data_IF_248558754759
#
_entry.id   IF_248558754759
#
_cell.length_a   1.000
_cell.length_b   1.000
_cell.length_c   1.000
_cell.angle_alpha   90.00
_cell.angle_beta   90.00
_cell.angle_gamma   90.00
#
_symmetry.space_group_name_H-M   'P 1'
#
loop_
_entity.id
_entity.type
_entity.pdbx_description
1 polymer ?
#
# COMPACT_ATOMS: atom_id res chain seq x y z
N UNK A 1 -8.04 1.14 -23.61
CA UNK A 1 -7.22 0.60 -22.85
C UNK A 1 -7.42 0.97 -21.45
N UNK A 2 -7.72 0.41 -20.14
CA UNK A 2 -8.01 0.84 -18.72
C UNK A 2 -7.29 1.98 -18.42
N UNK A 3 -7.80 3.08 -17.73
CA UNK A 3 -6.60 4.08 -17.22
C UNK A 3 -6.04 3.05 -15.92
N UNK A 4 -4.88 3.36 -15.45
CA UNK A 4 -4.40 2.71 -14.38
C UNK A 4 -4.55 3.84 -13.58
N UNK A 5 -5.27 3.55 -12.23
CA UNK A 5 -5.46 4.60 -11.19
C UNK A 5 -5.61 3.85 -10.00
N UNK A 6 -4.56 4.52 -9.02
CA UNK A 6 -4.90 3.96 -7.73
C UNK A 6 -5.99 3.71 -6.62
N UNK A 7 -6.99 4.64 -7.56
CA UNK A 7 -8.71 4.53 -7.33
C UNK A 7 -9.66 2.90 -8.00
N UNK A 8 -9.35 2.55 -8.91
CA UNK A 8 -9.62 2.53 -9.66
C UNK A 8 -9.68 0.73 -9.02
N UNK A 9 -10.44 -0.26 -10.18
CA UNK A 9 -10.77 -1.84 -9.70
C UNK A 9 -9.81 -2.18 -10.73
N UNK A 10 -10.10 -2.04 -12.68
CA UNK A 10 -9.13 -2.63 -13.05
C UNK A 10 -8.15 -3.64 -13.13
N UNK A 11 -7.96 -4.81 -13.63
CA UNK A 11 -6.69 -5.58 -14.03
C UNK A 11 -5.52 -4.88 -14.83
N UNK A 12 -4.24 -4.84 -14.63
CA UNK A 12 -3.23 -4.76 -15.59
C UNK A 12 -3.32 -5.79 -16.41
N UNK A 13 -2.90 -5.67 -17.44
CA UNK A 13 -2.56 -7.28 -18.28
C UNK A 13 -1.59 -6.93 -19.05
N UNK A 14 -0.63 -5.49 -19.05
CA UNK A 14 0.44 -5.36 -20.11
C UNK A 14 1.55 -4.48 -19.12
N UNK A 15 2.36 -5.63 -18.63
CA UNK A 15 3.49 -4.63 -17.17
C UNK A 15 4.44 -4.58 -17.93
N UNK A 16 4.78 -5.01 -19.59
CA UNK A 16 5.98 -4.57 -19.64
C UNK A 16 6.10 -2.74 -19.83
N UNK A 17 4.38 -2.42 -20.80
CA UNK A 17 4.23 -1.44 -20.98
C UNK A 17 4.16 0.03 -19.65
N UNK A 18 3.52 -0.98 -19.04
CA UNK A 18 3.49 0.08 -17.34
C UNK A 18 5.25 -0.01 -16.77
N UNK A 19 5.57 -0.71 -16.97
CA UNK A 19 7.28 -0.75 -16.55
C UNK A 19 7.63 0.46 -17.28
N UNK A 20 7.54 0.26 -18.61
CA UNK A 20 8.07 1.51 -19.76
C UNK A 20 7.68 3.12 -19.38
N UNK A 21 6.56 2.91 -19.38
CA UNK A 21 5.80 3.94 -19.14
C UNK A 21 6.15 4.83 -17.52
N UNK A 22 6.23 4.14 -16.71
CA UNK A 22 5.88 4.99 -15.26
C UNK A 22 7.52 4.59 -15.01
N UNK A 23 8.74 4.06 -15.69
CA UNK A 23 10.31 3.86 -15.51
C UNK A 23 10.19 3.05 -14.59
N UNK A 24 9.37 1.89 -14.10
CA UNK A 24 10.12 1.22 -13.04
C UNK A 24 11.12 0.00 -13.25
N UNK A 25 11.79 -0.36 -12.29
CA UNK A 25 12.80 -1.42 -12.41
C UNK A 25 12.71 -2.73 -12.10
N UNK A 26 12.63 -3.76 -13.21
CA UNK A 26 12.33 -4.78 -13.11
C UNK A 26 12.19 -5.51 -11.84
N UNK A 27 12.20 -6.60 -10.95
CA UNK A 27 12.70 -7.08 -9.41
C UNK A 27 14.00 -7.75 -10.11
N UNK A 28 15.02 -7.62 -9.92
CA UNK A 28 15.83 -8.78 -10.11
C UNK A 28 16.22 -9.89 -9.60
N UNK A 29 16.44 -11.08 -10.72
CA UNK A 29 16.36 -12.48 -10.15
C UNK A 29 17.59 -12.93 -9.20
N UNK A 30 18.71 -12.19 -9.12
CA UNK A 30 19.38 -12.43 -8.36
C UNK A 30 18.99 -11.74 -6.99
N UNK A 31 18.29 -11.37 -7.00
CA UNK A 31 17.54 -10.83 -5.11
C UNK A 31 16.16 -11.78 -5.03
N UNK A 32 15.74 -11.98 -6.01
CA UNK A 32 14.48 -13.15 -5.71
C UNK A 32 15.21 -14.21 -4.61
N UNK A 33 16.21 -14.73 -5.44
CA UNK A 33 16.61 -15.93 -5.04
C UNK A 33 17.76 -16.12 -3.37
N UNK A 34 17.77 -14.80 -3.09
CA UNK A 34 18.76 -14.40 -1.86
C UNK A 34 17.35 -14.13 -0.35
N UNK A 35 16.09 -13.90 -1.23
CA UNK A 35 15.39 -13.23 -0.07
C UNK A 35 14.50 -14.45 0.28
N UNK A 36 14.09 -15.62 -0.25
CA UNK A 36 13.64 -16.82 -0.45
C UNK A 36 12.41 -16.95 0.52
N UNK A 37 11.33 -16.11 -0.01
CA UNK A 37 10.35 -15.91 -0.08
C UNK A 37 9.50 -15.92 -1.37
N UNK A 38 8.01 -16.77 -0.98
CA UNK A 38 7.16 -16.79 -1.94
C UNK A 38 7.22 -15.59 -3.17
N UNK A 39 6.73 -14.51 -2.63
CA UNK A 39 5.81 -13.38 -3.25
C UNK A 39 7.72 -13.23 -4.15
N UNK A 40 8.88 -13.25 -4.10
CA UNK A 40 9.79 -13.07 -5.48
C UNK A 40 9.91 -14.36 -6.03
N UNK A 41 9.87 -15.25 -5.17
CA UNK A 41 10.36 -16.46 -6.00
C UNK A 41 9.43 -17.31 -7.21
N UNK A 42 7.98 -16.71 -6.80
CA UNK A 42 6.56 -16.61 -7.85
C UNK A 42 6.39 -15.61 -8.29
N UNK A 43 7.19 -14.38 -8.68
CA UNK A 43 7.58 -13.05 -9.46
C UNK A 43 5.98 -12.24 -8.65
N UNK A 44 5.72 -12.26 -7.84
CA UNK A 44 4.30 -11.56 -7.21
C UNK A 44 4.84 -10.22 -6.62
N UNK A 45 6.11 -9.81 -6.46
CA UNK A 45 7.22 -8.92 -6.48
C UNK A 45 7.41 -8.42 -7.69
N UNK A 46 7.08 -7.50 -8.72
CA UNK A 46 8.04 -7.90 -9.91
C UNK A 46 8.24 -6.13 -10.49
N UNK A 47 8.59 -5.16 -9.89
CA UNK A 47 9.40 -4.14 -10.01
C UNK A 47 9.51 -3.34 -8.35
N UNK A 48 10.70 -2.48 -8.82
CA UNK A 48 11.20 -1.93 -7.45
C UNK A 48 11.76 -0.34 -7.37
N UNK A 49 11.98 0.94 -6.85
CA UNK A 49 12.41 2.17 -6.74
C UNK A 49 13.59 2.02 -5.89
N UNK A 50 14.41 2.13 -6.64
CA UNK A 50 15.93 2.45 -5.53
C UNK A 50 15.67 1.05 -4.35
N UNK A 51 15.19 -0.16 -4.71
CA UNK A 51 15.78 -0.86 -2.61
C UNK A 51 16.87 -1.54 -2.83
N UNK A 52 17.82 -1.19 -3.57
CA UNK A 52 19.41 -1.55 -3.74
C UNK A 52 19.81 -1.26 -1.82
N UNK A 53 19.09 0.29 -1.17
CA UNK A 53 20.12 0.29 -0.39
C UNK A 53 19.26 -0.56 0.76
N UNK A 54 18.33 -0.78 0.84
CA UNK A 54 16.94 -1.97 1.83
C UNK A 54 17.44 -3.63 1.83
N UNK A 55 18.29 -3.72 0.76
CA UNK A 55 17.99 -5.51 0.44
C UNK A 55 19.76 -5.26 1.15
N UNK A 56 20.96 -4.36 0.52
CA UNK A 56 21.88 -4.47 1.59
C UNK A 56 21.87 -4.33 3.45
N UNK A 57 20.68 -3.54 3.76
CA UNK A 57 20.57 -3.41 4.79
C UNK A 57 20.35 -4.89 5.39
N UNK A 58 18.84 -5.56 4.69
CA UNK A 58 18.57 -7.12 5.42
C UNK A 58 19.84 -7.91 4.93
N UNK A 59 20.83 -8.12 4.03
CA UNK A 59 21.98 -8.26 3.58
C UNK A 59 22.82 -8.74 4.82
N UNK A 60 22.74 -7.77 5.58
CA UNK A 60 23.97 -6.95 6.65
C UNK A 60 23.19 -6.66 7.76
N UNK A 61 21.54 -7.25 8.17
CA UNK A 61 21.03 -7.54 9.28
C UNK A 61 21.24 -5.91 10.04
N UNK A 62 21.18 -4.96 9.24
CA UNK A 62 21.23 -3.62 10.33
C UNK A 62 19.47 -3.20 9.70
N UNK A 63 19.23 -2.00 10.88
CA UNK A 63 17.78 -1.93 10.40
C UNK A 63 17.58 -0.76 9.26
N UNK A 64 15.95 -1.08 8.63
CA UNK A 64 15.46 -0.20 7.94
C UNK A 64 14.52 -0.02 8.46
N UNK A 65 13.44 1.24 7.79
CA UNK A 65 12.48 1.16 7.71
C UNK A 65 11.32 0.61 6.54
N UNK A 66 9.96 0.11 7.66
CA UNK A 66 9.27 -0.83 6.77
C UNK A 66 8.24 -0.16 6.48
N UNK A 67 7.06 0.57 5.63
CA UNK A 67 6.45 1.16 5.84
C UNK A 67 4.99 0.40 4.80
N UNK A 68 3.73 0.35 5.56
CA UNK A 68 2.64 0.24 3.97
C UNK A 68 1.34 0.94 5.06
N UNK A 69 0.35 0.60 4.40
CA UNK A 69 -0.74 0.83 5.14
C UNK A 69 -2.31 0.55 4.12
N UNK A 70 -3.30 0.03 4.90
CA UNK A 70 -4.60 -0.35 4.06
C UNK A 70 -5.64 1.03 4.63
N UNK A 71 -6.17 1.34 3.44
CA UNK A 71 -7.57 2.12 3.69
C UNK A 71 -8.50 1.55 3.91
N UNK A 72 -8.85 1.53 5.31
CA UNK A 72 -9.83 1.13 6.18
C UNK A 72 -11.45 1.84 5.15
N UNK A 73 -11.22 1.02 3.45
CA UNK A 73 -12.91 1.71 3.53
C UNK A 73 -13.70 0.43 3.22
N UNK A 74 -13.57 -0.68 3.94
CA UNK A 74 -14.28 -2.33 3.76
C UNK A 74 -13.66 -2.96 4.49
N UNK A 75 -14.34 -4.00 4.47
CA UNK A 75 -13.72 -5.43 5.32
C UNK A 75 -12.39 -5.66 4.24
N UNK A 76 -11.55 -6.34 4.73
CA UNK A 76 -10.25 -6.92 4.27
C UNK A 76 -10.79 -8.26 3.36
N UNK A 77 -10.25 -8.22 2.38
CA UNK A 77 -10.27 -9.74 1.60
C UNK A 77 -8.76 -10.23 1.25
N UNK A 78 -8.58 -11.01 0.81
CA UNK A 78 -7.63 -12.07 0.47
C UNK A 78 -6.26 -11.27 -0.67
N UNK A 79 -7.23 -10.14 -1.46
CA UNK A 79 -6.58 -9.46 -2.18
C UNK A 79 -5.62 -8.51 -1.46
N UNK A 80 -5.81 -8.49 -0.22
CA UNK A 80 -4.66 -7.57 0.84
C UNK A 80 -3.33 -8.73 1.19
N UNK A 81 -3.18 -9.97 0.41
CA UNK A 81 -2.38 -10.63 1.12
C UNK A 81 -1.30 -10.90 0.72
N UNK A 82 -1.14 -9.76 -0.47
CA UNK A 82 0.31 -9.87 -0.81
C UNK A 82 1.17 -9.03 -0.29
N UNK A 83 0.53 -7.64 -0.01
CA UNK A 83 0.64 -6.08 0.82
C UNK A 83 1.15 -7.16 2.46
N UNK A 84 0.46 -7.77 2.74
CA UNK A 84 0.43 -8.21 4.72
C UNK A 84 1.67 -8.95 4.68
N UNK A 85 1.68 -9.90 3.43
CA UNK A 85 3.26 -11.05 3.54
C UNK A 85 4.19 -10.05 3.30
N UNK A 86 4.40 -9.53 2.45
CA UNK A 86 5.51 -8.36 2.47
C UNK A 86 5.95 -7.95 3.68
N UNK A 87 5.08 -7.26 4.18
CA UNK A 87 5.21 -6.61 5.11
C UNK A 87 5.84 -7.40 6.73
N UNK A 88 5.06 -8.45 7.11
CA UNK A 88 6.09 -9.47 7.80
C UNK A 88 7.06 -9.97 7.05
N UNK A 89 7.21 -10.07 5.87
CA UNK A 89 8.26 -10.49 5.52
C UNK A 89 9.99 -9.31 5.85
N UNK A 90 9.61 -8.35 5.98
CA UNK A 90 10.10 -6.98 6.43
C UNK A 90 10.93 -7.28 7.59
N UNK A 91 9.53 -7.19 8.45
CA UNK A 91 9.28 -7.24 9.90
C UNK A 91 10.18 -8.23 10.19
N UNK A 92 9.91 -9.57 9.70
CA UNK A 92 11.12 -10.54 10.13
C UNK A 92 12.94 -10.33 9.91
N UNK A 93 12.71 -9.92 8.37
CA UNK A 93 14.23 -9.31 8.06
C UNK A 93 14.72 -7.91 9.05
N UNK A 94 14.09 -8.07 10.08
CA UNK A 94 14.97 -6.79 10.95
C UNK A 94 14.38 -5.38 10.74
N UNK A 95 13.59 -4.76 10.29
CA UNK A 95 12.50 -3.75 9.99
C UNK A 95 11.89 -2.82 11.08
N UNK A 96 12.02 -1.27 10.93
CA UNK A 96 11.47 -0.77 11.74
C UNK A 96 9.62 -0.18 11.77
N UNK A 97 8.81 -1.02 11.92
CA UNK A 97 7.56 -1.54 11.40
C UNK A 97 6.53 -0.08 11.45
N UNK A 98 5.67 0.17 10.26
CA UNK A 98 4.58 1.42 10.37
C UNK A 98 4.02 0.46 9.45
N UNK A 99 2.96 0.24 10.32
CA UNK A 99 1.39 -0.05 9.38
C UNK A 99 0.39 0.79 9.98
N UNK A 100 0.05 1.61 8.82
CA UNK A 100 -0.98 2.78 9.00
C UNK A 100 -2.23 1.58 8.54
N UNK A 101 -3.47 1.82 9.50
CA UNK A 101 -4.95 1.81 9.18
C UNK A 101 -5.65 3.29 8.80
N UNK A 102 -5.69 3.48 7.67
CA UNK A 102 -6.01 4.47 7.17
C UNK A 102 -7.48 5.11 6.88
N UNK A 103 -7.62 5.64 7.98
CA UNK A 103 -9.42 6.01 8.04
C UNK A 103 -9.79 7.25 7.53
N UNK A 104 -9.24 7.85 7.65
CA UNK A 104 -9.17 9.68 7.11
C UNK A 104 -8.94 9.33 5.54
N UNK A 105 -8.06 8.71 4.71
CA UNK A 105 -7.77 8.78 3.36
C UNK A 105 -8.89 8.00 3.06
N UNK A 106 -9.59 6.78 3.83
CA UNK A 106 -10.61 5.96 3.05
C UNK A 106 -12.19 7.61 3.37
N UNK A 107 -12.13 7.93 4.13
CA UNK A 107 -13.69 8.85 4.28
C UNK A 107 -12.77 9.78 3.40
N UNK A 108 -11.91 10.52 3.01
CA UNK A 108 -11.38 11.51 2.15
C UNK A 108 -11.30 11.15 0.90
N UNK A 109 -11.20 9.81 0.15
CA UNK A 109 -11.03 9.90 -1.13
C UNK A 109 -11.88 8.18 -1.79
N UNK A 110 -12.86 7.71 -1.12
CA UNK A 110 -13.84 7.00 -1.11
C UNK A 110 -15.25 7.60 -1.50
N UNK A 111 -16.16 7.37 -2.66
CA UNK A 111 -17.65 7.82 -2.59
C UNK A 111 -18.17 7.63 -1.14
N UNK A 112 -18.97 8.55 -1.04
CA UNK A 112 -20.51 8.82 0.32
C UNK A 112 -20.78 7.56 0.25
N UNK A 113 -21.26 6.57 -1.13
CA UNK A 113 -21.64 5.51 -1.33
C UNK A 113 -20.94 3.99 -0.13
N UNK A 114 -19.87 4.40 -0.34
CA UNK A 114 -18.84 3.17 0.41
C UNK A 114 -18.32 3.98 1.78
N UNK A 115 -18.43 5.17 2.13
CA UNK A 115 -17.71 5.63 2.53
C UNK A 115 -18.16 6.83 3.65
N UNK A 116 -19.53 6.56 3.76
CA UNK A 116 -20.30 7.97 3.88
C UNK A 116 -20.56 8.57 5.39
N UNK A 117 -19.48 8.42 6.21
CA UNK A 117 -19.56 8.98 7.19
C UNK A 117 -17.82 9.26 8.33
N UNK A 118 -17.01 9.48 8.92
CA UNK A 118 -16.14 9.42 9.35
C UNK A 118 -15.94 8.76 10.39
N UNK A 119 -17.30 8.42 11.04
CA UNK A 119 -17.74 7.48 12.30
C UNK A 119 -17.72 6.41 11.36
N UNK A 120 -18.30 5.81 9.95
CA UNK A 120 -18.06 4.61 9.42
C UNK A 120 -16.55 3.98 9.35
N UNK A 121 -15.74 5.13 8.98
CA UNK A 121 -14.46 5.12 8.73
C UNK A 121 -13.60 4.48 9.46
N UNK A 122 -14.07 5.24 11.13
CA UNK A 122 -13.51 4.94 12.15
C UNK A 122 -13.62 3.04 12.55
N UNK A 123 -14.90 2.84 12.37
CA UNK A 123 -15.73 1.72 12.66
C UNK A 123 -15.21 0.67 11.68
N UNK A 124 -14.85 1.03 10.55
CA UNK A 124 -13.70 0.29 9.28
C UNK A 124 -12.43 -0.20 9.96
N UNK A 125 -11.87 0.91 10.22
CA UNK A 125 -10.64 0.86 10.98
C UNK A 125 -10.30 0.06 12.20
N UNK A 126 -11.78 0.01 13.30
CA UNK A 126 -11.05 -1.09 14.22
C UNK A 126 -11.32 -2.28 13.61
N UNK A 127 -12.47 -2.85 12.65
CA UNK A 127 -12.34 -4.15 12.16
C UNK A 127 -10.96 -4.61 11.36
N UNK A 128 -10.40 -3.53 10.87
CA UNK A 128 -9.19 -3.89 9.95
C UNK A 128 -7.82 -3.72 10.81
N UNK A 129 -8.15 -3.25 11.71
CA UNK A 129 -6.95 -3.15 13.03
C UNK A 129 -7.37 -4.49 13.86
N UNK A 130 -8.46 -4.99 14.31
CA UNK A 130 -8.27 -6.37 14.83
C UNK A 130 -7.90 -7.08 14.26
N UNK A 131 -8.12 -7.44 12.66
CA UNK A 131 -7.41 -8.58 11.59
C UNK A 131 -6.16 -8.35 11.62
N UNK A 132 -5.74 -7.15 11.73
CA UNK A 132 -4.39 -6.67 12.00
C UNK A 132 -3.17 -7.49 13.18
N UNK A 133 -4.08 -6.98 14.00
CA UNK A 133 -3.54 -7.61 15.20
C UNK A 133 -3.85 -9.27 14.72
N UNK A 134 -4.76 -10.05 14.83
CA UNK A 134 -5.06 -11.30 14.42
C UNK A 134 -3.95 -11.66 13.64
N UNK A 135 -3.56 -11.07 12.93
CA UNK A 135 -2.87 -11.35 11.71
C UNK A 135 -1.07 -11.41 12.42
N UNK A 136 -1.01 -11.17 13.53
CA UNK A 136 0.34 -10.96 14.01
C UNK A 136 1.04 -10.09 14.45
N UNK A 137 0.73 -8.73 13.77
CA UNK A 137 0.78 -7.27 13.90
C UNK A 137 0.55 -7.05 15.64
N UNK A 138 1.39 -6.37 15.88
CA UNK A 138 1.64 -5.47 17.31
C UNK A 138 1.44 -4.42 17.29
N UNK A 139 0.62 -3.59 18.56
CA UNK A 139 0.32 -2.39 19.21
C UNK A 139 1.84 -1.67 18.54
N UNK A 140 3.29 -2.30 18.59
CA UNK A 140 4.28 -1.14 18.13
C UNK A 140 5.01 -1.71 16.62
N UNK A 141 4.05 -1.91 15.67
CA UNK A 141 3.71 -1.76 14.50
C UNK A 141 2.53 -1.20 13.72
N UNK A 142 1.22 -0.86 14.45
CA UNK A 142 0.04 -0.53 13.84
C UNK A 142 -0.30 1.15 14.20
N UNK A 143 -0.32 1.46 13.81
CA UNK A 143 -1.46 3.29 13.77
C UNK A 143 -2.38 3.41 13.43
N UNK A 144 -3.78 4.00 13.69
CA UNK A 144 -5.06 4.46 12.94
C UNK A 144 -4.54 5.91 12.63
N UNK A 145 -4.69 6.14 11.74
CA UNK A 145 -4.25 7.42 10.69
C UNK A 145 -4.94 8.59 11.58
N UNK A 146 -6.02 8.55 11.88
CA UNK A 146 -6.59 9.71 12.36
C UNK A 146 -6.33 9.69 13.63
N UNK A 147 -5.91 9.00 14.43
CA UNK A 147 -5.02 9.21 15.61
C UNK A 147 -3.39 9.84 16.08
N UNK A 148 -2.83 9.73 14.87
CA UNK A 148 -1.38 10.15 14.02
C UNK A 148 -0.45 8.89 14.21
N UNK A 149 0.75 9.12 14.03
CA UNK A 149 1.90 8.07 14.36
C UNK A 149 2.15 7.88 15.59
N UNK A 150 2.37 6.63 16.53
CA UNK A 150 2.32 6.16 17.57
C UNK A 150 3.60 6.81 18.33
N UNK A 151 4.57 7.61 17.59
CA UNK A 151 5.68 8.47 18.58
C UNK A 151 5.37 9.61 19.15
N UNK A 152 4.93 10.94 17.97
CA UNK A 152 4.50 11.81 18.02
C UNK A 152 3.27 11.91 17.37
N UNK A 153 1.87 11.88 17.50
CA UNK A 153 0.52 12.22 16.63
C UNK A 153 0.76 13.54 16.30
N UNK A 154 1.05 14.55 16.93
CA UNK A 154 0.73 15.52 16.67
C UNK A 154 1.97 16.50 15.56
N UNK A 155 3.31 15.70 15.65
CA UNK A 155 4.09 16.07 14.28
C UNK A 155 3.88 15.42 13.55
N UNK A 156 3.34 14.05 13.09
CA UNK A 156 2.69 13.35 12.13
C UNK A 156 1.86 14.53 11.07
N UNK A 157 1.10 14.86 11.84
CA UNK A 157 -0.11 16.04 11.20
C UNK A 157 0.42 17.40 11.12
N UNK A 158 1.33 17.97 11.68
CA UNK A 158 2.06 19.00 11.29
C UNK A 158 2.89 18.62 10.19
N UNK A 159 3.90 17.55 9.81
CA UNK A 159 4.18 17.72 8.64
C UNK A 159 3.78 16.93 7.59
N UNK A 160 2.63 16.62 7.91
CA UNK A 160 1.70 16.46 6.16
C UNK A 160 1.50 18.03 5.56
N UNK A 161 1.36 19.02 6.64
CA UNK A 161 0.85 20.33 6.25
C UNK A 161 2.31 20.68 5.35
N UNK A 162 3.29 20.66 6.34
CA UNK A 162 4.88 20.65 5.73
C UNK A 162 4.99 20.42 4.37
N UNK A 163 4.63 19.10 4.20
CA UNK A 163 4.64 18.32 2.57
C UNK A 163 3.78 18.74 1.81
N UNK A 164 2.23 19.40 2.23
CA UNK A 164 1.57 20.23 1.51
C UNK A 164 2.59 21.64 0.48
N UNK A 165 3.18 22.54 1.25
CA UNK A 165 4.11 23.32 0.70
C UNK A 165 5.03 22.97 -0.01
N UNK A 166 5.44 21.99 -0.45
CA UNK A 166 5.98 21.17 -1.69
C UNK A 166 5.28 20.76 -2.80
N UNK A 167 3.77 21.02 -2.49
CA UNK A 167 2.87 20.19 -3.67
C UNK A 167 2.36 21.69 -4.37
N UNK A 168 2.30 21.57 -6.26
CA UNK A 168 1.76 22.91 -6.65
C UNK A 168 0.82 21.82 -7.05
N UNK A 169 -0.22 22.63 -7.72
CA UNK A 169 -1.72 22.27 -8.37
C UNK A 169 -1.29 21.57 -9.64
N UNK A 170 -0.36 22.30 -10.07
CA UNK A 170 -0.28 21.57 -11.43
C UNK A 170 0.56 20.63 -11.37
N UNK A 171 1.58 19.93 -10.44
CA UNK A 171 1.98 18.76 -9.90
C UNK A 171 1.29 17.95 -9.73
N UNK A 172 0.57 18.08 -8.91
CA UNK A 172 -0.61 17.09 -8.32
C UNK A 172 -1.44 16.49 -9.61
N UNK A 173 -1.94 17.71 -10.42
CA UNK A 173 -2.98 17.56 -11.84
C UNK A 173 -1.99 16.43 -12.54
N UNK A 174 -0.61 17.20 -12.72
CA UNK A 174 0.00 16.00 -13.52
C UNK A 174 0.19 15.18 -13.51
N UNK A 175 0.41 14.21 -12.35
CA UNK A 175 0.40 13.08 -11.66
C UNK A 175 -0.68 12.41 -11.55
N UNK A 176 -1.54 12.73 -10.81
CA UNK A 176 -2.87 12.14 -10.74
C UNK A 176 -4.28 12.29 -12.13
N UNK A 177 -3.91 13.47 -13.11
CA UNK A 177 -4.79 13.55 -14.19
C UNK A 177 -6.20 14.04 -13.67
N UNK A 178 -6.30 14.88 -12.34
CA UNK A 178 -7.75 15.64 -11.75
C UNK A 178 -6.89 16.33 -10.42
N UNK A 179 -7.50 17.34 -10.11
CA UNK A 179 -7.67 17.93 -8.52
C UNK A 179 -8.66 17.85 -7.90
N UNK A 180 -8.90 16.42 -7.02
CA UNK A 180 -9.95 16.52 -6.05
C UNK A 180 -9.51 17.09 -4.76
N UNK A 181 -9.68 17.69 -3.76
CA UNK A 181 -9.51 18.38 -2.84
C UNK A 181 -9.42 17.32 -1.73
N UNK A 182 -10.71 16.07 -1.29
CA UNK A 182 -11.04 15.09 -0.68
C UNK A 182 -9.12 14.17 -0.59
N UNK A 183 -9.18 13.90 -2.10
CA UNK A 183 -7.95 12.74 -2.12
C UNK A 183 -6.66 13.65 -2.62
N UNK A 184 -6.72 15.00 -2.67
CA UNK A 184 -5.64 15.62 -2.09
C UNK A 184 -5.24 15.68 -0.73
N UNK A 185 -5.82 15.97 -0.27
CA UNK A 185 -5.52 16.14 1.55
C UNK A 185 -5.21 14.75 1.89
N UNK A 186 -5.97 13.55 1.75
CA UNK A 186 -5.75 12.09 1.87
C UNK A 186 -3.81 12.05 1.40
N UNK A 187 -3.65 11.98 0.14
CA UNK A 187 -2.80 12.52 -0.05
C UNK A 187 -1.77 12.92 0.86
N UNK A 188 -1.61 13.86 1.05
CA UNK A 188 -0.84 14.73 2.24
C UNK A 188 -0.24 13.81 3.53
N UNK A 189 -1.49 12.72 3.94
CA UNK A 189 -1.62 12.22 4.99
C UNK A 189 -0.70 10.79 4.59
N UNK A 190 -0.89 10.35 3.37
CA UNK A 190 0.03 9.52 2.82
C UNK A 190 1.43 9.34 2.42
N UNK A 191 1.67 10.27 2.10
CA UNK A 191 2.74 10.81 2.00
C UNK A 191 3.68 10.99 3.20
N UNK A 192 2.95 11.89 4.51
CA UNK A 192 3.46 11.74 5.92
C UNK A 192 3.97 10.29 5.93
N UNK A 193 2.94 9.33 5.94
CA UNK A 193 2.57 7.74 6.89
C UNK A 193 4.36 7.19 5.77
N UNK A 194 4.55 7.69 4.87
CA UNK A 194 5.49 7.40 3.95
C UNK A 194 7.14 7.91 4.94
N UNK A 195 7.13 9.31 5.02
CA UNK A 195 8.32 10.00 4.89
C UNK A 195 8.25 10.05 6.91
N UNK A 196 7.61 10.33 7.36
CA UNK A 196 7.45 10.79 8.91
C UNK A 196 8.68 9.51 9.83
N UNK A 197 8.96 8.45 8.92
CA UNK A 197 9.82 7.43 9.79
C UNK A 197 10.59 7.86 9.95
N UNK A 198 11.33 8.44 8.88
CA UNK A 198 12.85 9.36 9.32
C UNK A 198 12.76 10.29 9.25
N UNK A 199 11.91 10.94 10.16
CA UNK A 199 12.38 12.61 10.96
C UNK A 199 13.01 11.95 12.12
N UNK A 200 13.70 12.86 12.93
CA UNK A 200 15.01 12.60 13.60
C UNK A 200 14.04 12.37 15.10
N UNK A 201 12.87 12.45 15.53
CA UNK A 201 11.93 12.13 16.73
C UNK A 201 11.44 10.97 16.16
N UNK A 202 11.37 10.27 15.55
CA UNK A 202 11.41 9.18 15.26
C UNK A 202 12.32 7.72 14.75
N UNK A 203 12.71 7.88 13.79
CA UNK A 203 13.75 6.39 13.49
C UNK A 203 14.72 7.40 12.66
N UNK A 204 15.31 8.59 13.20
CA UNK A 204 15.58 9.47 12.04
C UNK A 204 16.05 8.79 10.70
N UNK A 205 17.32 9.33 9.88
CA UNK A 205 17.73 9.42 8.52
C UNK A 205 17.81 7.26 8.56
N UNK A 206 17.04 6.83 7.59
CA UNK A 206 17.28 5.30 7.23
C UNK A 206 16.39 4.86 6.06
N UNK A 207 16.88 4.31 5.85
CA UNK A 207 16.57 3.40 4.59
C UNK A 207 15.38 3.00 4.76
N UNK A 208 14.31 3.51 3.85
CA UNK A 208 13.11 2.74 3.89
C UNK A 208 12.05 2.12 2.45
N UNK A 209 11.45 1.08 2.60
CA UNK A 209 10.78 0.46 1.55
C UNK A 209 9.36 1.00 2.05
N UNK A 210 8.34 1.16 1.18
CA UNK A 210 6.85 0.67 1.06
C UNK A 210 6.80 -0.48 0.19
N UNK A 211 5.41 -1.22 0.51
CA UNK A 211 5.24 -1.98 -0.52
C UNK A 211 3.87 -1.60 -0.97
N UNK A 212 3.64 -1.36 -2.47
CA UNK A 212 2.83 -1.32 -2.35
C UNK A 212 2.28 -2.07 -4.24
N UNK A 213 0.73 -1.94 -4.47
CA UNK A 213 0.35 -2.10 -5.87
C UNK A 213 1.24 -1.50 -6.98
N UNK A 214 1.27 -1.72 -8.14
CA UNK A 214 1.98 -1.01 -9.00
C UNK A 214 0.84 0.13 -9.53
N UNK A 215 -0.47 0.17 -9.44
CA UNK A 215 -1.37 1.17 -9.50
C UNK A 215 -1.16 2.34 -8.87
N UNK A 216 -0.48 1.91 -7.44
CA UNK A 216 -0.21 3.33 -6.56
C UNK A 216 1.49 4.07 -7.02
N UNK A 217 1.53 3.29 -7.67
CA UNK A 217 3.20 4.23 -8.21
C UNK A 217 3.07 5.60 -8.41
N UNK A 218 1.90 6.46 -9.14
CA UNK A 218 1.75 7.83 -8.32
C UNK A 218 1.94 8.72 -7.28
N UNK A 219 1.63 7.79 -6.36
CA UNK A 219 2.05 8.19 -4.59
C UNK A 219 3.94 7.84 -4.61
N UNK A 220 4.08 7.00 -5.09
CA UNK A 220 5.58 6.88 -5.05
C UNK A 220 6.49 7.82 -5.81
N UNK A 221 6.36 8.22 -6.95
CA UNK A 221 6.74 9.01 -7.99
C UNK A 221 7.10 10.57 -6.68
N UNK A 222 5.42 11.13 -6.53
CA UNK A 222 5.24 12.14 -5.84
C UNK A 222 6.19 12.34 -4.36
N UNK A 223 5.71 11.04 -3.73
CA UNK A 223 6.46 11.06 -2.34
C UNK A 223 8.10 11.39 -2.59
N UNK A 224 8.86 10.61 -3.22
CA UNK A 224 9.94 10.86 -3.71
C UNK A 224 11.08 12.46 -4.40
N UNK A 225 9.62 13.01 -5.03
CA UNK A 225 10.11 14.31 -5.46
C UNK A 225 10.15 15.48 -4.44
N UNK A 226 9.04 14.90 -3.67
CA UNK A 226 8.98 15.67 -2.13
C UNK A 226 10.14 15.40 -0.85
N UNK A 227 10.16 14.08 -1.01
CA UNK A 227 11.42 13.82 0.11
C UNK A 227 12.61 14.37 -0.73
N UNK A 228 12.99 14.73 -2.07
CA UNK A 228 14.13 15.90 -1.89
C UNK A 228 14.59 17.01 -1.79
N UNK A 229 13.00 17.85 -1.52
CA UNK A 229 12.97 19.28 -1.47
C UNK A 229 12.43 19.67 -0.16
N UNK A 230 12.64 18.57 0.50
CA UNK A 230 12.67 19.05 2.00
C UNK A 230 13.76 19.16 2.88
N UNK A 231 14.06 20.08 3.85
CA UNK A 231 14.94 20.62 4.54
C UNK A 231 15.12 19.75 5.80
N UNK A 232 15.27 18.31 5.47
CA UNK A 232 15.43 17.07 6.64
C UNK A 232 16.31 16.23 5.54
N UNK A 233 17.34 15.71 6.42
CA UNK A 233 18.15 14.73 6.28
C UNK A 233 17.81 13.13 6.09
N UNK A 234 16.74 13.18 5.13
CA UNK A 234 16.18 12.12 4.28
C UNK A 234 16.66 10.90 3.49
N UNK A 235 16.83 9.83 3.72
CA UNK A 235 16.41 9.06 2.72
C UNK A 235 16.05 9.30 1.31
N UNK A 236 16.11 9.33 0.14
CA UNK A 236 14.95 9.00 -0.27
C UNK A 236 14.15 7.69 -0.14
N UNK A 237 12.62 7.54 -0.02
CA UNK A 237 11.95 6.33 0.62
C UNK A 237 12.37 5.32 -1.02
N UNK A 238 12.65 4.14 -1.16
CA UNK A 238 12.30 3.20 -1.70
C UNK A 238 11.02 3.10 -1.63
N UNK A 239 10.90 1.86 -3.12
CA UNK A 239 9.95 1.38 -3.28
C UNK A 239 9.63 0.19 -4.23
N UNK A 240 8.77 -1.25 -2.90
CA UNK A 240 8.65 -1.96 -3.82
C UNK A 240 6.75 -2.67 -4.60
N UNK A 241 7.28 -3.50 -5.91
CA UNK A 241 5.69 -3.43 -6.30
C UNK A 241 5.34 -4.51 -6.64
N UNK A 242 4.40 -5.12 -6.01
CA UNK A 242 3.55 -6.07 -6.02
C UNK A 242 2.35 -6.52 -7.13
N UNK A 243 2.24 -7.89 -7.91
CA UNK A 243 0.81 -7.80 -8.48
C UNK A 243 -0.26 -8.12 -7.63
N UNK A 244 -1.59 -7.31 -7.38
CA UNK A 244 -2.48 -7.89 -6.80
C UNK A 244 -3.28 -9.77 -7.26
N UNK A 245 -3.50 -9.98 -6.46
CA UNK A 245 -4.44 -11.53 -6.78
C UNK A 245 -5.68 -10.89 -7.12
N UNK A 246 -6.21 -12.01 -8.28
CA UNK A 246 -7.38 -11.79 -9.00
C UNK A 246 -8.59 -12.24 -8.34
N UNK A 247 -9.36 -11.03 -9.07
CA UNK A 247 -10.71 -11.08 -8.55
C UNK A 247 -10.92 -12.75 -8.87
N UNK A 248 -12.04 -13.01 -7.82
CA UNK A 248 -13.06 -14.55 -8.34
C UNK A 248 -13.68 -14.38 -9.82
N UNK A 249 -13.88 -13.33 -10.24
CA UNK A 249 -14.57 -13.28 -10.92
C UNK A 249 -13.74 -12.92 -12.86
N UNK A 250 -13.66 -13.14 -13.61
CA UNK A 250 -13.40 -13.00 -15.19
C UNK A 250 -12.53 -11.49 -15.18
N UNK A 251 -11.32 -11.35 -15.46
CA UNK A 251 -10.91 -10.00 -15.84
C UNK A 251 -10.79 -8.86 -14.22
N UNK A 252 -11.47 -9.47 -12.77
CA UNK A 252 -11.50 -8.05 -12.06
C UNK A 252 -10.28 -8.62 -11.30
N UNK A 253 -10.67 -7.28 -10.21
CA UNK A 253 -9.60 -7.44 -8.93
C UNK A 253 -10.70 -7.97 -7.54
N UNK A 254 -10.18 -8.43 -6.62
CA UNK A 254 -10.83 -8.26 -5.49
C UNK A 254 -11.29 -6.52 -5.02
N UNK A 255 -12.43 -6.32 -4.78
CA UNK A 255 -13.12 -5.14 -3.78
C UNK A 255 -14.22 -5.51 -3.09
N UNK A 256 -13.69 -4.50 -2.26
CA UNK A 256 -15.19 -4.28 -0.92
C UNK A 256 -16.72 -4.21 -1.38
N UNK A 257 -16.51 -3.04 -2.41
CA UNK A 257 -17.42 -2.91 -3.08
C UNK A 257 -18.20 -3.60 -4.13
N UNK A 258 -17.48 -5.01 -4.56
CA UNK A 258 -18.17 -5.76 -4.97
C UNK A 258 -17.95 -7.54 -4.80
N UNK A 259 -18.57 -7.76 -3.79
CA UNK A 259 -18.55 -8.89 -2.60
C UNK A 259 -18.27 -10.10 -3.64
N UNK A 260 -18.91 -10.58 -4.41
CA UNK A 260 -18.51 -11.83 -5.34
C UNK A 260 -17.44 -12.03 -6.01
N UNK A 261 -16.89 -10.74 -6.12
CA UNK A 261 -15.37 -10.69 -6.47
C UNK A 261 -13.93 -11.05 -5.32
N UNK A 262 -14.41 -11.02 -4.15
CA UNK A 262 -13.79 -11.32 -3.30
C UNK A 262 -13.93 -12.01 -2.30
N UNK A 263 -12.98 -12.90 -1.13
CA UNK A 263 -13.17 -13.83 -0.33
C UNK A 263 -12.64 -12.79 0.63
N UNK A 264 -13.65 -12.71 2.06
CA UNK A 264 -13.42 -11.77 3.06
C UNK A 264 -13.09 -12.57 4.05
N UNK A 265 -11.94 -11.97 4.94
CA UNK A 265 -11.79 -12.27 5.93
C UNK A 265 -12.31 -12.69 7.24
N UNK A 266 -13.57 -12.19 7.21
CA UNK A 266 -14.88 -12.64 7.65
C UNK A 266 -16.06 -13.74 7.10
N UNK A 267 -16.01 -13.71 6.02
CA UNK A 267 -16.78 -14.89 5.06
C UNK A 267 -16.65 -16.15 6.29
N UNK A 268 -18.63 -16.59 6.32
CA UNK A 268 -18.12 -18.21 6.86
C UNK A 268 -17.35 -19.16 5.78
N UNK A 269 -16.97 -20.56 6.29
CA UNK A 269 -17.16 -21.38 5.58
C UNK A 269 -17.69 -21.59 4.24
N UNK A 270 -19.06 -21.74 4.79
CA UNK A 270 -20.13 -21.58 3.46
C UNK A 270 -19.78 -20.56 2.82
N UNK A 271 -19.84 -19.29 2.97
CA UNK A 271 -19.66 -18.19 2.08
C UNK A 271 -18.51 -17.98 1.02
N UNK A 272 -17.33 -18.46 2.28
CA UNK A 272 -16.09 -18.72 1.37
C UNK A 272 -16.15 -20.19 0.02
N UNK A 273 -16.58 -21.30 0.53
CA UNK A 273 -17.08 -22.22 -0.42
C UNK A 273 -18.16 -21.94 -1.56
N UNK A 274 -18.92 -21.56 -1.22
CA UNK A 274 -20.13 -20.83 -2.55
C UNK A 274 -19.41 -19.85 -3.52
N UNK A 275 -18.70 -18.79 -2.97
CA UNK A 275 -18.02 -17.78 -3.82
C UNK A 275 -16.77 -18.07 -4.81
N UNK A 276 -15.68 -19.44 -3.67
CA UNK A 276 -14.78 -20.38 -4.76
C UNK A 276 -15.59 -21.06 -5.63
N UNK A 277 -16.67 -21.79 -5.09
CA UNK A 277 -17.53 -22.64 -6.20
C UNK A 277 -17.81 -21.98 -7.72
N UNK A 278 -18.34 -21.01 -7.31
CA UNK A 278 -18.66 -19.70 -8.24
C UNK A 278 -17.76 -19.08 -8.86
N UNK A 279 -16.36 -19.02 -8.63
CA UNK A 279 -15.17 -18.57 -9.86
C UNK A 279 -14.98 -18.87 -11.06
N UNK A 280 -14.46 -17.59 -11.40
CA UNK A 280 -14.54 -17.98 -12.99
C UNK A 280 -13.73 -19.09 -13.06
N UNK A 281 -13.77 -19.80 -14.13
CA UNK A 281 -12.73 -21.20 -14.25
C UNK A 281 -12.19 -21.09 -15.82
N UNK A 282 -11.04 -21.22 -16.27
CA UNK A 282 -10.24 -21.33 -17.87
C UNK A 282 -10.61 -22.89 -18.06
N UNK A 283 -11.35 -23.76 -17.56
CA UNK A 283 -11.45 -24.84 -18.02
C UNK A 283 -12.97 -24.91 -19.31
N UNK A 284 -13.11 -26.19 -20.02
CA UNK A 284 -14.47 -26.01 -21.34
C UNK A 284 -15.53 -26.24 -20.48
N UNK A 285 -16.19 -25.58 -20.28
CA UNK A 285 -17.77 -26.12 -20.01
C UNK A 285 -18.51 -27.67 -19.63
N UNK A 286 -17.57 -28.65 -21.12
CA UNK A 286 -17.80 -29.71 -20.85
C UNK A 286 -16.38 -30.17 -21.82
N UNK A 287 -15.43 -31.72 -21.77
CA UNK A 287 -15.16 -31.87 -22.26
C UNK A 287 -15.82 -32.73 -23.53
#
# INVERSE_FOLDING_TARGET
>A
MARIDPWGSGQITDYEHVFKEFGLKPFPEKWSSSLKHYLFERNIVVAHRDFDLVFQKIKTKKPFVNMTGIASSGQLHLGHKADLDLFFFFKKSGARNYFSVSDLDAYLSRPDSSVPSIKKAKQNAVDNLAHALALGLTEKDVYVQSQGSRKNPRRYFEFSLELSKKITKNTFEAVYGHVDLGKVAANFLQYADIIHPQLEEFEGKMPSVTGIGIEQDPHARLTRDVARRLPYDLEVPSFIYFQHQSGLREGSKMSSSLPETAVFLNDSAKDAERKIRNAFTGGRPTA
#
